data_IF_709711965839
#
_entry.id   IF_709711965839
#
_cell.length_a   1.000
_cell.length_b   1.000
_cell.length_c   1.000
_cell.angle_alpha   90.00
_cell.angle_beta   90.00
_cell.angle_gamma   90.00
#
_symmetry.space_group_name_H-M   'P 1'
#
loop_
_entity.id
_entity.type
_entity.pdbx_description
1 polymer ?
#
# COMPACT_ATOMS: atom_id res chain seq x y z
N UNK A 1 -18.51 9.15 7.58
CA UNK A 1 -17.57 8.71 8.47
C UNK A 1 -17.50 9.03 9.96
N UNK A 2 -17.67 8.75 11.22
CA UNK A 2 -18.26 8.40 12.56
C UNK A 2 -17.46 9.99 12.64
N UNK A 3 -17.97 10.23 14.14
CA UNK A 3 -17.00 11.38 14.56
C UNK A 3 -15.76 10.88 15.12
N UNK A 4 -15.06 11.87 15.76
CA UNK A 4 -13.64 11.93 16.22
C UNK A 4 -13.67 11.34 17.59
N UNK A 5 -13.04 10.23 17.92
CA UNK A 5 -12.81 9.93 19.35
C UNK A 5 -13.94 8.88 19.24
N UNK A 6 -14.70 8.66 18.74
CA UNK A 6 -16.15 7.17 18.56
C UNK A 6 -14.95 6.64 18.68
N UNK A 7 -14.17 6.07 18.06
CA UNK A 7 -13.35 4.63 18.25
C UNK A 7 -11.76 4.84 18.91
N UNK A 8 -11.56 5.45 19.70
CA UNK A 8 -10.43 5.84 20.32
C UNK A 8 -9.59 4.14 21.29
N UNK A 9 -10.12 3.61 21.19
CA UNK A 9 -9.67 2.03 21.46
C UNK A 9 -9.72 0.76 19.81
N UNK A 10 -10.16 1.56 19.09
CA UNK A 10 -9.78 0.80 18.00
C UNK A 10 -8.49 0.68 17.59
N UNK A 11 -8.04 -1.06 16.95
CA UNK A 11 -6.46 -1.43 17.28
C UNK A 11 -6.47 -1.92 15.66
N UNK A 12 -8.15 -2.22 15.32
CA UNK A 12 -7.70 -2.66 13.91
C UNK A 12 -9.11 -2.39 13.00
N UNK A 13 -8.94 -2.04 11.91
CA UNK A 13 -10.26 -1.47 10.71
C UNK A 13 -9.77 -2.13 9.34
N UNK A 14 -10.84 -2.82 8.70
CA UNK A 14 -10.95 -3.17 7.24
C UNK A 14 -12.01 -2.24 6.70
N UNK A 15 -11.37 -2.65 5.26
CA UNK A 15 -12.88 -1.13 4.72
C UNK A 15 -12.20 -2.42 3.24
N UNK A 16 -13.72 -2.85 2.44
CA UNK A 16 -13.76 -3.85 1.43
C UNK A 16 -14.84 -3.11 0.73
N UNK A 17 -13.95 -2.70 -0.81
CA UNK A 17 -15.83 -2.70 -1.50
C UNK A 17 -16.06 -1.08 -1.22
N UNK A 18 -15.52 0.30 -1.42
CA UNK A 18 -16.05 1.08 -0.86
C UNK A 18 -15.38 2.35 -2.00
N UNK A 19 -16.32 3.50 -1.57
CA UNK A 19 -15.84 4.54 -2.82
C UNK A 19 -15.72 5.57 -1.34
N UNK A 20 -14.36 6.10 -1.65
CA UNK A 20 -13.71 7.24 -0.40
C UNK A 20 -13.15 8.34 -1.16
N UNK A 21 -13.12 9.35 -0.33
CA UNK A 21 -12.26 10.49 -0.40
C UNK A 21 -10.60 10.51 -0.10
N UNK A 22 -10.02 11.24 -0.97
CA UNK A 22 -8.27 10.68 -0.06
C UNK A 22 -8.12 11.20 1.09
N UNK A 23 -8.97 12.37 1.39
CA UNK A 23 -8.68 12.76 2.79
C UNK A 23 -9.37 12.18 4.07
N UNK A 24 -10.45 11.17 3.28
CA UNK A 24 -10.49 10.32 4.70
C UNK A 24 -9.63 8.91 5.58
N UNK A 25 -8.31 8.72 4.78
CA UNK A 25 -7.28 7.71 5.62
C UNK A 25 -6.95 8.86 6.00
N UNK A 26 -6.22 10.24 6.07
CA UNK A 26 -5.93 10.60 7.16
C UNK A 26 -6.65 11.32 8.31
N UNK A 27 -8.29 11.28 8.19
CA UNK A 27 -9.14 11.86 9.62
C UNK A 27 -9.13 9.85 9.83
N UNK A 28 -9.00 8.67 9.53
CA UNK A 28 -9.07 7.87 10.08
C UNK A 28 -7.68 7.52 11.05
N UNK A 29 -6.53 7.78 10.62
CA UNK A 29 -5.28 7.54 11.02
C UNK A 29 -4.89 8.71 12.62
N UNK A 30 -5.30 9.83 12.59
CA UNK A 30 -4.74 10.63 13.32
C UNK A 30 -5.66 11.61 14.16
N UNK A 31 -6.84 11.86 13.95
CA UNK A 31 -8.06 12.40 15.17
C UNK A 31 -8.84 10.76 15.72
N UNK A 32 -9.32 9.82 14.57
CA UNK A 32 -10.42 8.99 14.91
C UNK A 32 -9.98 7.73 15.32
N UNK A 33 -8.96 7.23 14.87
CA UNK A 33 -8.72 6.22 15.34
C UNK A 33 -7.21 6.09 16.04
N UNK A 34 -6.94 6.81 17.03
CA UNK A 34 -5.37 6.98 17.55
C UNK A 34 -4.60 5.78 18.07
N UNK A 35 -5.52 4.82 18.63
CA UNK A 35 -4.49 3.10 18.77
C UNK A 35 -4.90 2.68 17.49
N UNK A 36 -5.13 2.59 16.37
CA UNK A 36 -5.17 1.96 15.15
C UNK A 36 -4.09 1.32 14.72
N UNK A 37 -3.45 -0.17 14.61
CA UNK A 37 -2.66 -0.67 14.69
C UNK A 37 -2.36 -1.46 13.55
N UNK A 38 -3.85 -2.07 13.03
CA UNK A 38 -4.20 -2.86 12.09
C UNK A 38 -4.75 -2.01 10.42
N UNK A 39 -5.01 -1.42 9.80
CA UNK A 39 -5.27 -1.02 7.99
C UNK A 39 -5.41 -2.04 7.24
N UNK A 40 -6.95 -2.51 6.82
CA UNK A 40 -6.66 -2.95 5.58
C UNK A 40 -7.50 -1.73 4.66
N UNK A 41 -7.37 -2.16 3.72
CA UNK A 41 -7.84 -1.07 2.17
C UNK A 41 -7.80 -1.62 1.18
N UNK A 42 -9.33 -2.73 0.61
CA UNK A 42 -9.05 -3.69 -0.69
C UNK A 42 -10.46 -3.23 -1.14
N UNK A 43 -10.22 -3.12 -2.40
CA UNK A 43 -11.58 -2.78 -3.50
C UNK A 43 -11.88 -1.49 -3.41
N UNK A 44 -10.99 -0.49 -2.71
CA UNK A 44 -11.72 0.76 -2.50
C UNK A 44 -11.53 2.11 -3.91
N UNK A 45 -12.38 2.51 -4.37
CA UNK A 45 -12.04 3.32 -6.07
C UNK A 45 -12.21 4.83 -5.00
N UNK A 46 -11.12 5.86 -5.13
CA UNK A 46 -11.09 7.08 -4.99
C UNK A 46 -12.43 7.86 -5.86
N UNK A 47 -13.18 8.73 -5.35
CA UNK A 47 -14.13 9.85 -5.83
C UNK A 47 -13.80 10.53 -7.11
N UNK A 48 -12.40 10.63 -6.45
CA UNK A 48 -11.32 11.81 -7.64
C UNK A 48 -9.83 10.81 -7.70
N UNK A 49 -9.54 11.22 -8.50
CA UNK A 49 -7.88 10.79 -8.46
C UNK A 49 -7.38 11.99 -7.34
N UNK A 50 -6.72 11.72 -6.21
CA UNK A 50 -6.06 12.37 -5.21
C UNK A 50 -5.10 11.38 -4.20
N UNK A 51 -4.19 12.66 -3.80
CA UNK A 51 -3.45 11.88 -3.50
C UNK A 51 -3.78 11.72 -1.62
N UNK A 52 -3.23 10.56 -1.23
CA UNK A 52 -3.46 10.04 0.62
C UNK A 52 -2.42 10.31 0.91
N UNK A 53 -2.67 10.64 2.09
CA UNK A 53 -1.47 10.47 3.54
C UNK A 53 -2.21 9.84 4.41
N UNK A 54 -1.56 9.07 4.81
CA UNK A 54 -1.21 8.24 6.26
C UNK A 54 -0.44 8.40 7.64
N UNK A 55 -1.13 9.01 8.33
CA UNK A 55 0.33 9.13 9.42
C UNK A 55 -0.26 9.11 10.52
N UNK A 56 0.71 7.93 10.92
CA UNK A 56 0.31 7.18 12.26
C UNK A 56 1.25 6.69 12.93
N UNK A 57 1.48 7.20 14.32
CA UNK A 57 2.30 6.58 15.18
C UNK A 57 2.35 5.22 16.37
N UNK A 58 1.28 4.85 15.41
CA UNK A 58 0.38 3.47 16.24
C UNK A 58 0.49 2.00 14.96
N UNK A 59 0.40 2.95 13.88
CA UNK A 59 0.35 1.65 12.84
C UNK A 59 1.08 0.31 12.01
N UNK A 60 1.04 -0.34 12.49
CA UNK A 60 1.87 -1.87 12.70
C UNK A 60 2.02 -2.45 11.41
N UNK A 61 0.74 -2.50 10.96
CA UNK A 61 0.03 -3.11 9.44
C UNK A 61 -0.64 -2.19 8.69
N UNK A 62 -0.28 -2.18 7.32
CA UNK A 62 -1.11 -1.62 6.42
C UNK A 62 -0.74 -2.46 5.14
N UNK A 63 -2.43 -2.75 4.66
CA UNK A 63 -2.64 -2.91 3.29
C UNK A 63 -3.64 -2.52 2.66
N UNK A 64 -3.04 -1.66 1.64
CA UNK A 64 -3.38 -0.62 0.50
C UNK A 64 -3.71 -1.28 -0.76
N UNK A 65 -4.98 -1.34 -1.05
CA UNK A 65 -5.41 -2.10 -2.22
C UNK A 65 -6.57 -0.82 -2.82
N UNK A 66 -6.25 0.36 -3.17
CA UNK A 66 -7.03 0.90 -3.91
C UNK A 66 -6.77 2.14 -5.11
N UNK A 67 -8.01 2.22 -5.46
CA UNK A 67 -7.45 2.41 -7.14
C UNK A 67 -7.82 4.46 -7.09
N UNK A 68 -7.28 4.79 -8.05
CA UNK A 68 -7.34 6.02 -8.26
C UNK A 68 -6.27 6.93 -7.35
N UNK A 69 -5.32 6.40 -6.97
CA UNK A 69 -4.42 7.32 -6.11
C UNK A 69 -3.60 7.96 -7.32
N UNK A 70 -2.91 9.16 -6.74
CA UNK A 70 -2.23 10.26 -7.40
C UNK A 70 -0.94 9.49 -6.62
N UNK A 71 -0.87 10.14 -5.44
CA UNK A 71 0.27 9.38 -4.24
C UNK A 71 0.02 9.24 -3.57
N UNK A 72 0.87 8.11 -3.13
CA UNK A 72 0.61 7.77 -1.51
C UNK A 72 1.64 7.90 -0.56
N UNK A 73 1.43 9.18 0.25
CA UNK A 73 2.29 9.01 1.58
C UNK A 73 1.78 8.08 2.83
N UNK A 74 3.02 7.90 2.96
CA UNK A 74 3.11 6.72 4.21
C UNK A 74 3.81 7.69 5.81
N UNK A 75 3.86 8.11 6.47
CA UNK A 75 4.76 7.70 7.62
C UNK A 75 4.25 7.55 8.82
N UNK A 76 4.92 6.57 8.83
CA UNK A 76 4.21 5.28 10.28
C UNK A 76 5.79 4.70 10.80
N UNK A 77 5.93 5.36 11.95
CA UNK A 77 7.17 4.72 12.95
C UNK A 77 7.52 3.51 12.72
N UNK A 78 6.53 2.78 13.30
CA UNK A 78 6.28 1.50 14.11
C UNK A 78 5.58 0.65 12.71
N UNK A 79 5.63 1.22 11.83
CA UNK A 79 4.61 0.39 10.29
C UNK A 79 6.11 -0.89 10.18
N UNK A 80 5.70 -2.31 10.06
CA UNK A 80 6.35 -3.84 10.44
C UNK A 80 5.70 -4.36 8.73
N UNK A 81 4.75 -4.04 8.94
CA UNK A 81 3.94 -5.05 7.40
C UNK A 81 3.34 -4.22 6.22
N UNK A 82 4.16 -4.06 4.86
CA UNK A 82 2.86 -2.48 4.32
C UNK A 82 3.19 -3.98 2.87
N UNK A 83 1.35 -3.71 2.77
CA UNK A 83 1.36 -4.37 0.89
C UNK A 83 0.44 -2.99 0.36
N UNK A 84 0.98 -2.93 -1.14
CA UNK A 84 0.17 -2.09 -1.77
C UNK A 84 0.46 -2.47 -3.59
N UNK A 85 -0.63 -1.78 -4.10
CA UNK A 85 -0.61 -1.93 -5.66
C UNK A 85 -0.60 -0.46 -6.33
N UNK A 86 0.40 -0.57 -7.42
CA UNK A 86 0.19 0.25 -7.74
C UNK A 86 -0.73 0.30 -9.17
N UNK A 87 -1.42 -1.49 -9.44
CA UNK A 87 -2.42 -1.51 -10.34
C UNK A 87 -3.64 -1.44 -9.73
N UNK A 88 -4.59 -1.13 -10.54
CA UNK A 88 -6.08 -1.18 -10.85
C UNK A 88 -6.27 -2.91 -10.64
N UNK A 89 -6.91 -2.65 -9.61
CA UNK A 89 -7.72 -4.45 -9.08
C UNK A 89 -8.54 -5.25 -10.18
N UNK A 90 -9.02 -4.45 -11.43
CA UNK A 90 -10.24 -4.33 -12.19
C UNK A 90 -9.36 -5.15 -13.52
N UNK A 91 -9.44 -6.76 -13.62
CA UNK A 91 -9.14 -7.48 -14.52
C UNK A 91 -10.02 -6.91 -16.45
N UNK A 92 -10.42 -5.57 -16.14
CA UNK A 92 -10.83 -4.76 -17.40
C UNK A 92 -9.57 -4.66 -17.89
N UNK A 93 -9.02 -5.18 -19.03
CA UNK A 93 -8.28 -4.23 -19.79
C UNK A 93 -9.03 -3.17 -20.58
N UNK A 94 -8.39 -1.93 -20.12
CA UNK A 94 -8.13 -0.71 -21.29
C UNK A 94 -9.56 -0.13 -20.60
N UNK A 95 -9.63 0.76 -19.77
CA UNK A 95 -9.95 2.22 -19.29
C UNK A 95 -9.30 2.73 -18.26
N UNK A 96 -8.50 3.76 -18.45
CA UNK A 96 -8.44 5.00 -17.92
C UNK A 96 -9.03 5.58 -16.42
N UNK A 97 -8.19 4.65 -15.49
CA UNK A 97 -7.60 5.23 -14.20
C UNK A 97 -6.11 5.06 -14.08
N UNK A 98 -5.52 6.34 -13.76
CA UNK A 98 -4.09 6.00 -13.20
C UNK A 98 -4.36 5.21 -12.08
N UNK A 99 -3.45 3.95 -11.63
CA UNK A 99 -2.85 3.35 -10.68
C UNK A 99 -2.14 4.53 -9.93
N UNK A 100 -1.47 3.85 -8.82
CA UNK A 100 -0.98 4.94 -8.09
C UNK A 100 0.66 5.39 -8.64
N UNK A 101 0.22 6.37 -9.07
CA UNK A 101 1.58 7.48 -9.46
C UNK A 101 3.17 7.04 -8.97
N UNK A 102 3.22 7.33 -7.62
CA UNK A 102 3.81 7.78 -6.36
C UNK A 102 3.72 7.06 -5.44
N UNK A 103 4.54 6.96 -4.39
CA UNK A 103 4.98 6.07 -3.08
C UNK A 103 6.02 6.57 -2.71
N UNK A 104 5.81 7.48 -1.29
CA UNK A 104 6.96 7.80 -0.49
C UNK A 104 6.31 7.03 1.01
N UNK A 105 7.07 6.04 1.46
CA UNK A 105 6.91 5.42 2.38
C UNK A 105 8.30 5.58 3.43
N UNK A 106 7.84 6.35 4.33
CA UNK A 106 8.70 6.67 5.36
C UNK A 106 8.04 5.35 6.78
N UNK A 107 8.75 4.48 7.04
CA UNK A 107 9.14 3.07 8.00
C UNK A 107 9.81 2.68 8.08
N UNK A 108 10.53 3.41 9.74
CA UNK A 108 11.98 2.13 9.69
C UNK A 108 11.27 1.46 10.35
N UNK A 109 11.05 0.62 10.77
CA UNK A 109 10.73 -1.04 11.24
C UNK A 109 10.34 -2.06 10.12
N UNK A 110 10.34 -1.76 9.01
CA UNK A 110 9.53 -2.19 7.95
C UNK A 110 10.38 -3.51 8.08
N UNK A 111 9.40 -4.46 8.10
CA UNK A 111 10.38 -6.11 8.20
C UNK A 111 9.73 -7.04 6.46
N UNK A 112 8.37 -6.50 6.40
CA UNK A 112 7.52 -7.75 5.64
C UNK A 112 6.92 -6.50 4.12
N UNK A 113 7.31 -6.67 2.98
CA UNK A 113 6.79 -5.87 2.03
C UNK A 113 6.45 -6.67 0.95
N UNK A 114 4.97 -6.59 0.48
CA UNK A 114 4.27 -6.87 -0.69
C UNK A 114 3.96 -5.89 -1.94
N UNK A 115 4.48 -6.27 -2.76
CA UNK A 115 4.14 -4.96 -3.91
C UNK A 115 3.44 -5.77 -5.05
N UNK A 116 2.33 -5.50 -5.40
CA UNK A 116 1.55 -5.91 -6.50
C UNK A 116 1.51 -5.12 -7.83
N UNK A 117 2.37 -5.50 -8.74
CA UNK A 117 2.50 -4.43 -10.23
C UNK A 117 3.94 -4.10 -9.98
N UNK A 118 4.40 -3.30 -10.94
CA UNK A 118 5.38 -2.50 -11.52
C UNK A 118 6.18 -1.80 -10.71
N UNK A 119 7.41 -1.73 -9.90
CA UNK A 119 7.78 -1.02 -9.27
C UNK A 119 8.87 -0.48 -9.59
N UNK A 120 8.66 1.73 -9.74
CA UNK A 120 10.09 1.92 -10.12
C UNK A 120 10.60 2.96 -9.18
N UNK A 121 11.89 3.19 -8.94
CA UNK A 121 12.91 3.54 -8.26
C UNK A 121 12.63 4.96 -8.30
N UNK A 122 12.42 5.85 -9.20
CA UNK A 122 12.18 7.31 -9.34
C UNK A 122 10.82 7.53 -8.76
N UNK A 123 9.48 6.77 -9.02
CA UNK A 123 8.07 7.31 -7.88
C UNK A 123 8.02 6.72 -7.10
N UNK A 124 8.86 5.56 -6.37
CA UNK A 124 7.80 4.84 -5.61
C UNK A 124 9.45 4.36 -4.23
N UNK A 125 9.66 5.30 -3.35
CA UNK A 125 10.40 5.00 -2.70
C UNK A 125 10.26 4.90 -1.39
N UNK A 126 11.27 3.70 -0.60
CA UNK A 126 10.93 3.84 1.05
C UNK A 126 11.89 4.55 1.30
N UNK A 127 11.81 5.85 2.22
CA UNK A 127 13.11 6.57 2.54
C UNK A 127 13.89 6.42 3.54
N UNK A 128 13.11 5.64 4.52
CA UNK A 128 13.81 5.57 6.40
C UNK A 128 13.79 3.89 6.49
N UNK A 129 13.52 2.93 5.86
CA UNK A 129 13.60 1.39 5.74
C UNK A 129 14.63 1.06 5.36
N UNK A 130 15.00 0.34 6.28
CA UNK A 130 16.92 -0.64 5.91
C UNK A 130 16.84 -1.12 4.71
N UNK A 131 17.87 -1.79 4.25
CA UNK A 131 18.29 -3.13 3.39
C UNK A 131 17.72 -4.34 3.38
N UNK A 132 17.59 -4.75 4.73
CA UNK A 132 17.02 -5.94 5.13
C UNK A 132 15.63 -5.99 5.55
N UNK A 133 15.13 -7.12 5.27
CA UNK A 133 13.31 -7.50 5.43
C UNK A 133 13.32 -8.87 5.39
N UNK A 134 12.37 -9.25 6.93
CA UNK A 134 11.73 -10.72 6.97
C UNK A 134 11.48 -11.39 5.49
N UNK A 135 10.70 -10.75 5.10
CA UNK A 135 9.96 -11.21 3.67
C UNK A 135 9.61 -9.85 2.71
N UNK A 136 9.91 -10.60 1.76
CA UNK A 136 9.47 -9.15 0.30
C UNK A 136 9.07 -10.32 -0.44
N UNK A 137 7.45 -10.43 -1.12
CA UNK A 137 6.37 -10.69 -2.21
C UNK A 137 6.83 -9.40 -3.37
N UNK A 138 6.83 -10.17 -4.19
CA UNK A 138 6.69 -9.13 -5.18
C UNK A 138 5.77 -10.45 -6.42
N UNK A 139 4.63 -9.47 -7.29
CA UNK A 139 3.74 -9.97 -8.13
C UNK A 139 3.76 -9.26 -8.84
N UNK A 140 3.68 -10.21 -10.48
CA UNK A 140 4.37 -9.17 -11.78
C UNK A 140 5.22 -8.52 -12.24
N UNK A 141 5.89 -8.64 -13.25
CA UNK A 141 7.30 -8.28 -13.59
C UNK A 141 6.77 -6.60 -14.14
N UNK A 142 7.80 -5.65 -13.64
CA UNK A 142 9.44 -6.06 -13.37
C UNK A 142 9.46 -5.62 -12.20
N UNK A 143 10.20 -6.29 -11.21
CA UNK A 143 9.69 -6.45 -10.67
C UNK A 143 11.78 -6.02 -9.58
N UNK A 144 12.79 -6.06 -10.35
CA UNK A 144 14.10 -5.87 -10.29
C UNK A 144 14.68 -4.90 -9.85
N UNK A 145 13.90 -3.46 -9.20
CA UNK A 145 14.18 -2.66 -8.81
C UNK A 145 14.16 -2.75 -7.57
N UNK A 146 12.82 -3.19 -7.13
CA UNK A 146 12.54 -3.61 -5.80
C UNK A 146 13.10 -4.83 -4.92
N UNK A 147 13.49 -5.91 -6.01
CA UNK A 147 14.91 -6.67 -5.28
C UNK A 147 16.25 -6.33 -4.85
N UNK A 148 16.85 -5.09 -5.63
CA UNK A 148 17.95 -4.40 -5.73
C UNK A 148 17.52 -3.33 -4.86
N UNK A 149 16.61 -2.60 -3.96
CA UNK A 149 16.06 -2.24 -2.71
C UNK A 149 16.39 -2.84 -1.86
N UNK A 150 15.92 -3.85 -1.57
CA UNK A 150 15.76 -5.35 -0.37
C UNK A 150 16.58 -6.45 -1.03
N UNK A 151 18.05 -5.98 -1.04
CA UNK A 151 18.55 -7.72 -1.12
C UNK A 151 19.08 -8.32 0.19
N UNK A 152 19.08 -8.14 1.31
CA UNK A 152 18.55 -8.78 2.22
C UNK A 152 17.42 -9.33 2.63
N UNK A 153 17.18 -10.81 2.10
CA UNK A 153 15.76 -11.02 2.54
C UNK A 153 15.45 -12.20 3.24
N UNK A 154 14.82 -12.49 4.01
CA UNK A 154 15.07 -14.05 4.91
C UNK A 154 13.94 -15.19 4.01
N UNK A 155 12.80 -14.37 3.42
CA UNK A 155 12.25 -15.15 2.67
C UNK A 155 11.93 -14.02 1.25
N UNK A 156 11.57 -14.87 0.06
CA UNK A 156 11.48 -13.97 -0.65
C UNK A 156 9.97 -14.87 -1.53
N UNK A 157 8.98 -14.16 -1.87
CA UNK A 157 7.81 -14.55 -2.38
C UNK A 157 7.65 -13.93 -3.84
N UNK A 158 7.63 -15.10 -5.11
CA UNK A 158 7.26 -14.29 -6.08
C UNK A 158 6.59 -14.92 -6.70
N UNK A 159 5.37 -14.41 -7.27
CA UNK A 159 4.02 -14.67 -7.92
C UNK A 159 4.30 -14.21 -9.35
N UNK A 160 4.07 -15.33 -10.10
CA UNK A 160 3.94 -14.85 -11.58
C UNK A 160 3.02 -14.91 -12.31
N UNK A 161 2.25 -14.11 -12.90
CA UNK A 161 0.88 -14.53 -13.82
C UNK A 161 1.21 -15.36 -14.76
N UNK A 162 0.82 -16.49 -14.80
CA UNK A 162 0.83 -17.48 -16.25
C UNK A 162 0.31 -17.22 -17.08
N UNK A 163 0.51 -15.94 -18.27
CA UNK A 163 -0.37 -16.08 -19.14
C UNK A 163 -0.48 -17.14 -20.52
N UNK A 164 -2.09 -17.92 -20.71
CA UNK A 164 -1.62 -18.79 -21.27
C UNK A 164 -1.31 -18.03 -22.89
N UNK A 165 -0.05 -18.77 -23.31
CA UNK A 165 0.47 -18.89 -24.21
C UNK A 165 -0.56 -18.31 -25.49
N UNK A 166 -0.50 -17.42 -26.44
CA UNK A 166 -0.46 -17.58 -27.61
C UNK A 166 -0.62 -18.69 -28.59
N UNK A 167 -1.63 -19.39 -28.87
CA UNK A 167 -1.33 -20.67 -29.55
C UNK A 167 -1.31 -19.95 -31.25
N UNK A 168 0.17 -20.07 -31.78
CA UNK A 168 0.52 -19.92 -32.84
C UNK A 168 -0.14 -20.65 -34.01
#
# INVERSE_FOLDING_TARGET
MPPAGSFAALTALTIIGARMQGGDFEALCSPRCPRLQRLKVRGVELVAADDVSIRSNSLERLVFLVNGVGRLEVVAPRLRYFRATPKTIDNVSDAAGPGMLDANIAAPMLEDVAWYGVFNLLRHRFAEAGRRLQKLTVVDLPTAPLMRRFYVVDELVLHFGISPCCKV
#
